data_IF_420394064391
#
_entry.id   IF_420394064391
#
_cell.length_a   1.000
_cell.length_b   1.000
_cell.length_c   1.000
_cell.angle_alpha   90.00
_cell.angle_beta   90.00
_cell.angle_gamma   90.00
#
_symmetry.space_group_name_H-M   'P 1'
#
loop_
_entity.id
_entity.type
_entity.pdbx_description
1 polymer ?
#
# COMPACT_ATOMS: atom_id res chain seq x y z
N UNK A 1 17.99 15.36 47.46
CA UNK A 1 18.78 14.21 46.74
C UNK A 1 17.95 12.86 46.76
N UNK A 2 18.02 12.67 44.92
CA UNK A 2 18.55 11.72 44.50
C UNK A 2 17.32 10.53 44.68
N UNK A 3 16.51 10.35 43.25
CA UNK A 3 17.19 9.91 42.23
C UNK A 3 16.87 8.52 41.69
N UNK A 4 15.66 8.09 41.60
CA UNK A 4 15.73 6.72 41.23
C UNK A 4 15.31 5.98 39.86
N UNK A 5 16.27 5.69 39.17
CA UNK A 5 16.04 5.35 37.55
C UNK A 5 14.95 4.75 37.58
N UNK A 6 14.39 4.57 36.28
CA UNK A 6 13.27 4.00 35.69
C UNK A 6 14.42 3.22 35.21
N UNK A 7 14.75 1.66 35.49
CA UNK A 7 15.57 0.62 34.82
C UNK A 7 14.34 -0.01 33.50
N UNK A 8 15.05 0.12 32.68
CA UNK A 8 14.67 -0.12 30.76
C UNK A 8 15.56 -1.60 31.01
N UNK A 9 14.19 -2.73 31.51
CA UNK A 9 14.79 -3.93 31.00
C UNK A 9 15.15 -4.41 29.47
N UNK A 10 16.29 -3.69 29.21
CA UNK A 10 17.05 -4.31 27.90
C UNK A 10 16.92 -5.67 28.09
N UNK A 11 15.79 -6.28 27.14
CA UNK A 11 15.75 -7.58 26.57
C UNK A 11 17.09 -7.72 25.94
N UNK A 12 17.87 -8.83 26.29
CA UNK A 12 19.11 -9.53 25.27
C UNK A 12 18.81 -10.20 24.45
N UNK A 13 18.49 -9.72 22.89
CA UNK A 13 18.42 -10.73 22.23
C UNK A 13 19.63 -11.47 21.65
N UNK A 14 19.94 -12.72 21.51
CA UNK A 14 20.97 -13.59 21.48
C UNK A 14 20.59 -14.72 20.02
N UNK A 15 22.12 -13.88 19.45
CA UNK A 15 21.73 -14.88 17.84
C UNK A 15 22.67 -15.99 18.13
N UNK A 16 23.16 -16.95 17.10
CA UNK A 16 24.07 -18.23 17.29
C UNK A 16 24.74 -17.98 15.72
N UNK A 17 25.89 -18.77 16.22
CA UNK A 17 27.16 -18.74 14.93
C UNK A 17 26.20 -19.27 13.86
N UNK A 18 26.19 -18.51 12.78
CA UNK A 18 25.63 -18.72 11.22
C UNK A 18 24.29 -18.24 11.36
N UNK A 19 23.73 -17.64 11.95
CA UNK A 19 22.26 -16.83 11.95
C UNK A 19 22.49 -15.73 10.21
N UNK A 20 21.87 -16.03 9.68
CA UNK A 20 21.75 -15.44 7.88
C UNK A 20 21.12 -13.98 8.94
N UNK A 21 22.17 -12.63 8.53
CA UNK A 21 21.41 -11.34 8.74
C UNK A 21 20.85 -10.79 7.36
N UNK A 22 21.60 -11.21 6.79
CA UNK A 22 21.04 -10.71 5.31
C UNK A 22 21.18 -11.70 3.86
N UNK A 23 20.94 -11.50 2.83
CA UNK A 23 21.62 -12.06 1.57
C UNK A 23 20.85 -11.48 0.36
N UNK A 24 21.89 -11.84 -0.72
CA UNK A 24 21.56 -11.29 -1.96
C UNK A 24 20.58 -12.19 -3.14
N UNK A 25 19.85 -12.32 -3.87
CA UNK A 25 18.73 -12.84 -4.68
C UNK A 25 19.26 -12.60 -6.22
N UNK A 26 19.11 -13.70 -6.69
CA UNK A 26 19.45 -13.33 -8.62
C UNK A 26 18.03 -14.08 -9.09
N UNK A 27 17.51 -13.31 -10.29
CA UNK A 27 16.41 -13.93 -10.76
C UNK A 27 16.91 -15.20 -11.51
N UNK A 28 16.24 -16.54 -11.89
CA UNK A 28 16.56 -17.30 -12.95
C UNK A 28 15.53 -17.07 -13.95
N UNK A 29 15.51 -17.37 -15.22
CA UNK A 29 15.02 -17.27 -16.53
C UNK A 29 14.97 -18.73 -17.32
N UNK A 30 13.85 -18.96 -16.82
CA UNK A 30 13.81 -20.31 -18.05
C UNK A 30 13.01 -20.29 -19.22
N UNK A 31 13.88 -20.08 -20.49
CA UNK A 31 13.08 -20.21 -21.83
C UNK A 31 13.54 -21.22 -22.85
N UNK A 32 12.41 -21.87 -23.10
CA UNK A 32 12.66 -23.33 -23.63
C UNK A 32 13.88 -24.51 -22.40
N UNK A 33 14.83 -24.44 -23.28
CA UNK A 33 16.11 -25.16 -22.64
C UNK A 33 17.20 -24.34 -22.09
N UNK A 34 16.74 -22.71 -22.38
CA UNK A 34 18.05 -21.73 -21.57
C UNK A 34 17.71 -21.21 -20.20
N UNK A 35 18.79 -21.61 -19.44
CA UNK A 35 19.25 -21.04 -18.59
C UNK A 35 19.80 -20.02 -18.10
N UNK A 36 19.00 -18.76 -17.86
CA UNK A 36 19.98 -17.63 -17.21
C UNK A 36 19.54 -16.99 -16.19
N UNK A 37 21.06 -16.42 -15.89
CA UNK A 37 21.02 -15.73 -14.03
C UNK A 37 20.72 -14.58 -14.39
N UNK A 38 19.98 -13.39 -14.20
CA UNK A 38 20.34 -11.96 -14.06
C UNK A 38 19.27 -11.28 -13.16
N UNK A 39 20.30 -10.03 -13.24
CA UNK A 39 19.79 -9.02 -11.64
C UNK A 39 18.67 -8.45 -12.37
N UNK A 40 17.12 -8.55 -12.01
CA UNK A 40 16.29 -7.47 -12.24
C UNK A 40 15.30 -8.04 -10.71
N UNK A 41 15.44 -6.91 -9.79
CA UNK A 41 14.61 -6.31 -9.02
C UNK A 41 13.17 -6.39 -10.02
N UNK A 42 12.45 -7.03 -9.77
CA UNK A 42 10.83 -6.48 -10.59
C UNK A 42 10.10 -6.62 -9.69
N UNK A 43 10.30 -5.34 -9.14
CA UNK A 43 8.82 -4.84 -7.87
C UNK A 43 7.47 -5.19 -9.36
N UNK A 44 6.30 -5.55 -9.19
CA UNK A 44 5.49 -5.17 -9.75
C UNK A 44 5.05 -3.72 -9.80
N UNK A 45 5.71 -2.81 -9.37
CA UNK A 45 5.86 -1.34 -9.44
C UNK A 45 6.90 -1.10 -10.27
N UNK A 46 8.27 -1.87 -10.64
CA UNK A 46 9.08 -1.34 -11.81
C UNK A 46 8.76 -2.34 -12.85
N UNK A 47 7.08 -2.77 -12.95
CA UNK A 47 7.05 -4.06 -14.26
C UNK A 47 5.47 -3.10 -15.06
N UNK A 48 5.27 -2.18 -14.15
CA UNK A 48 4.33 -0.90 -14.44
C UNK A 48 5.21 -0.10 -15.48
N UNK A 49 5.46 -0.27 -16.63
CA UNK A 49 5.90 1.17 -17.66
C UNK A 49 4.08 1.72 -17.81
N UNK A 50 4.21 2.69 -17.03
CA UNK A 50 3.34 4.21 -16.94
C UNK A 50 2.04 3.63 -15.62
N UNK A 51 2.14 4.63 -14.72
CA UNK A 51 1.46 4.62 -13.51
C UNK A 51 -0.10 4.89 -14.47
N UNK A 52 -0.04 6.07 -15.17
CA UNK A 52 -1.10 6.50 -15.44
C UNK A 52 -2.74 5.97 -15.51
N UNK A 53 -2.55 4.78 -15.96
CA UNK A 53 -3.74 4.25 -16.90
C UNK A 53 -3.88 2.98 -15.89
N UNK A 54 -3.68 2.35 -14.86
CA UNK A 54 -3.44 1.29 -13.68
C UNK A 54 -3.84 1.48 -12.56
N UNK A 55 -3.76 2.91 -11.96
CA UNK A 55 -4.13 3.10 -10.51
C UNK A 55 -5.46 3.95 -10.44
N UNK A 56 -6.41 3.78 -11.88
CA UNK A 56 -7.68 4.48 -11.71
C UNK A 56 -8.56 3.80 -12.29
N UNK A 57 -8.56 1.93 -12.52
CA UNK A 57 -9.34 1.34 -12.99
C UNK A 57 -10.52 1.72 -11.85
N UNK A 58 -10.33 1.62 -10.50
CA UNK A 58 -11.48 1.81 -9.43
C UNK A 58 -12.32 3.17 -9.98
N UNK A 59 -11.79 4.24 -10.09
CA UNK A 59 -11.95 5.85 -10.24
C UNK A 59 -13.27 5.68 -11.51
N UNK A 60 -13.52 4.60 -12.44
CA UNK A 60 -14.49 4.62 -13.71
C UNK A 60 -16.11 4.00 -13.21
N UNK A 61 -15.56 3.42 -12.07
CA UNK A 61 -16.97 2.94 -11.17
C UNK A 61 -17.94 3.61 -10.71
N UNK A 62 -19.19 3.23 -10.79
CA UNK A 62 -19.66 4.40 -9.86
C UNK A 62 -19.59 4.58 -8.74
N UNK A 63 -20.65 5.64 -7.98
CA UNK A 63 -20.02 6.03 -6.72
C UNK A 63 -20.44 4.98 -5.80
N UNK A 64 -21.64 4.01 -5.92
CA UNK A 64 -22.00 3.09 -5.01
C UNK A 64 -20.76 1.70 -4.94
N UNK A 65 -21.01 1.81 -6.03
CA UNK A 65 -19.87 0.42 -5.76
C UNK A 65 -18.52 1.12 -5.52
N UNK A 66 -18.03 2.15 -5.63
CA UNK A 66 -16.77 2.52 -5.19
C UNK A 66 -16.73 2.19 -3.59
N UNK A 67 -17.89 2.97 -2.97
CA UNK A 67 -18.31 2.72 -1.92
C UNK A 67 -18.25 1.53 -0.95
N UNK A 68 -18.69 0.47 -1.94
CA UNK A 68 -18.67 -0.88 -1.64
C UNK A 68 -16.83 -1.30 -1.04
N UNK A 69 -16.28 -1.22 -2.98
CA UNK A 69 -14.57 -1.62 -2.51
C UNK A 69 -14.15 -1.00 -1.34
N UNK A 70 -14.74 0.49 -0.65
CA UNK A 70 -13.77 1.42 0.35
C UNK A 70 -14.15 0.47 1.63
N UNK A 71 -15.59 0.47 1.49
CA UNK A 71 -16.12 -0.48 2.68
C UNK A 71 -15.66 -2.05 2.62
N UNK A 72 -15.01 -2.83 1.78
CA UNK A 72 -14.57 -4.00 1.97
C UNK A 72 -12.56 -3.69 2.55
N UNK A 73 -12.30 -2.52 1.77
CA UNK A 73 -10.87 -2.11 2.48
C UNK A 73 -10.72 -2.14 3.51
N UNK A 74 -11.80 -1.18 4.24
CA UNK A 74 -11.66 -0.87 5.53
C UNK A 74 -11.61 -2.33 6.48
N UNK A 75 -12.58 -3.02 6.15
CA UNK A 75 -12.69 -4.67 6.73
C UNK A 75 -11.30 -5.22 6.33
N UNK A 76 -10.48 -5.20 5.70
CA UNK A 76 -9.27 -6.05 5.13
C UNK A 76 -8.22 -5.48 5.55
N UNK A 77 -8.27 -3.82 5.86
CA UNK A 77 -7.31 -3.39 6.50
C UNK A 77 -7.07 -3.18 8.09
N UNK A 78 -8.78 -3.85 8.51
CA UNK A 78 -8.65 -3.97 9.67
C UNK A 78 -8.00 -4.94 10.49
N UNK A 79 -7.71 -5.85 9.77
CA UNK A 79 -6.74 -7.41 10.43
C UNK A 79 -5.50 -7.49 10.02
N UNK A 80 -5.40 -7.35 8.54
CA UNK A 80 -4.03 -7.49 7.35
C UNK A 80 -3.31 -8.88 7.33
N UNK A 81 -4.20 -9.74 8.36
CA UNK A 81 -3.57 -11.04 8.82
C UNK A 81 -3.57 -12.38 7.48
N UNK A 82 -4.32 -11.43 6.57
CA UNK A 82 -4.19 -12.61 4.85
C UNK A 82 -3.74 -11.83 3.78
N UNK A 83 -3.51 -10.61 4.41
CA UNK A 83 -3.09 -9.82 3.11
C UNK A 83 -1.66 -10.52 1.83
N UNK A 84 -1.05 -11.62 2.37
CA UNK A 84 0.18 -12.30 1.75
C UNK A 84 -0.74 -13.00 0.83
N UNK A 85 -1.83 -13.95 1.12
CA UNK A 85 -2.64 -15.12 0.24
C UNK A 85 -3.68 -14.17 -0.83
N UNK A 86 -4.15 -12.60 0.05
CA UNK A 86 -5.32 -12.38 -0.94
C UNK A 86 -3.47 -11.70 -2.50
N UNK A 87 -3.05 -11.14 -2.03
CA UNK A 87 -1.93 -11.03 -2.83
C UNK A 87 -1.78 -11.90 -4.26
N UNK A 88 -0.89 -13.32 -3.77
CA UNK A 88 -0.73 -14.45 -4.73
C UNK A 88 -2.85 -14.79 -5.34
N UNK A 89 -3.53 -14.77 -4.69
CA UNK A 89 -4.55 -14.89 -5.69
C UNK A 89 -4.60 -13.91 -6.63
N UNK A 90 -4.43 -12.10 -6.26
CA UNK A 90 -4.32 -11.32 -7.35
C UNK A 90 -3.34 -11.55 -8.74
N UNK A 91 -2.19 -11.92 -8.28
CA UNK A 91 -0.63 -12.05 -8.77
C UNK A 91 -1.11 -13.27 -10.18
N UNK A 92 -2.14 -14.51 -9.61
CA UNK A 92 -2.43 -15.68 -10.23
C UNK A 92 -3.80 -14.88 -11.28
N UNK A 93 -4.63 -14.18 -11.02
CA UNK A 93 -5.79 -13.35 -11.57
C UNK A 93 -4.98 -12.45 -12.75
N UNK A 94 -3.74 -12.18 -12.56
CA UNK A 94 -3.41 -10.80 -13.21
C UNK A 94 -2.57 -11.66 -14.68
N UNK A 95 -2.06 -13.00 -14.14
CA UNK A 95 -1.17 -13.74 -14.71
C UNK A 95 -1.96 -14.39 -15.70
N UNK A 96 -3.54 -14.19 -15.68
CA UNK A 96 -4.53 -14.50 -16.50
C UNK A 96 -5.29 -16.25 -15.86
N UNK A 97 -4.62 -16.33 -14.73
CA UNK A 97 -5.26 -17.95 -13.99
C UNK A 97 -6.55 -17.57 -13.09
N UNK A 98 -7.01 -18.12 -12.72
CA UNK A 98 -8.01 -18.68 -11.83
C UNK A 98 -7.69 -18.53 -10.02
N UNK A 99 -8.12 -17.86 -9.34
CA UNK A 99 -6.97 -17.75 -8.44
C UNK A 99 -7.68 -19.01 -7.39
N UNK A 100 -6.45 -19.31 -6.61
CA UNK A 100 -6.60 -21.01 -5.64
C UNK A 100 -7.66 -20.32 -4.53
N UNK A 101 -8.52 -20.77 -4.68
CA UNK A 101 -9.86 -20.56 -3.60
C UNK A 101 -9.65 -21.66 -2.40
N UNK A 102 -8.59 -22.20 -2.72
CA UNK A 102 -8.18 -23.26 -1.19
C UNK A 102 -8.16 -22.65 0.17
N UNK A 103 -7.03 -21.31 -0.05
CA UNK A 103 -6.42 -20.48 0.93
C UNK A 103 -7.62 -20.18 1.63
N UNK A 104 -8.59 -19.83 1.11
CA UNK A 104 -9.67 -18.97 1.94
C UNK A 104 -10.41 -20.11 2.66
N UNK A 105 -10.14 -21.42 2.85
CA UNK A 105 -10.55 -22.78 3.82
C UNK A 105 -9.57 -22.18 4.88
N UNK A 106 -8.87 -21.89 5.26
CA UNK A 106 -7.52 -21.83 6.12
C UNK A 106 -7.59 -20.24 7.00
N UNK A 107 -8.48 -19.18 6.40
CA UNK A 107 -8.68 -18.12 6.81
C UNK A 107 -9.77 -17.75 7.84
N UNK A 108 -9.62 -17.17 8.88
CA UNK A 108 -10.55 -16.66 10.12
C UNK A 108 -11.94 -16.17 9.47
N UNK A 109 -13.05 -16.68 10.04
CA UNK A 109 -14.14 -16.48 9.12
C UNK A 109 -14.79 -15.27 8.81
N UNK A 110 -14.50 -14.15 9.42
CA UNK A 110 -14.02 -12.43 9.79
C UNK A 110 -13.87 -12.19 7.92
N UNK A 111 -11.96 -12.34 8.05
CA UNK A 111 -10.92 -12.04 6.97
C UNK A 111 -11.48 -12.85 5.49
N UNK A 112 -12.39 -14.57 5.47
CA UNK A 112 -12.66 -14.91 4.62
C UNK A 112 -14.27 -14.29 3.79
N UNK A 113 -14.85 -13.79 5.13
CA UNK A 113 -16.10 -13.12 4.25
C UNK A 113 -15.51 -11.86 3.58
N UNK A 114 -14.69 -11.02 3.89
CA UNK A 114 -14.25 -9.58 3.44
C UNK A 114 -13.61 -10.00 2.07
N UNK A 115 -12.58 -11.39 1.96
CA UNK A 115 -11.61 -11.56 0.91
C UNK A 115 -12.93 -12.26 -0.05
N UNK A 116 -13.67 -12.51 0.28
CA UNK A 116 -15.01 -13.49 -0.39
C UNK A 116 -15.61 -11.66 -1.10
N UNK A 117 -16.09 -11.32 -1.00
CA UNK A 117 -17.06 -10.45 -1.04
C UNK A 117 -15.64 -9.61 -1.95
N UNK A 118 -14.41 -9.03 -1.82
CA UNK A 118 -13.29 -8.52 -2.65
C UNK A 118 -13.66 -9.33 -3.65
N UNK A 119 -13.18 -10.46 -3.95
CA UNK A 119 -13.84 -11.74 -5.04
C UNK A 119 -14.48 -11.12 -5.61
N UNK A 120 -16.06 -11.37 -5.42
CA UNK A 120 -17.10 -11.01 -5.96
C UNK A 120 -17.78 -10.09 -6.30
N UNK A 121 -16.54 -8.39 -5.63
CA UNK A 121 -16.70 -7.72 -6.64
C UNK A 121 -15.74 -7.35 -7.90
N UNK A 122 -14.58 -8.17 -7.70
CA UNK A 122 -13.96 -8.54 -9.24
C UNK A 122 -14.60 -8.92 -10.16
N UNK A 123 -15.61 -9.71 -9.97
CA UNK A 123 -16.50 -10.59 -10.96
C UNK A 123 -16.14 -12.19 -10.78
N UNK A 124 -15.45 -12.57 -9.63
CA UNK A 124 -14.77 -13.54 -9.65
C UNK A 124 -15.42 -14.43 -8.88
N UNK A 125 -16.63 -15.71 -9.76
CA UNK A 125 -17.51 -16.42 -8.68
C UNK A 125 -17.01 -17.63 -8.55
N UNK A 126 -17.17 -18.14 -6.97
CA UNK A 126 -16.24 -19.59 -6.76
C UNK A 126 -16.84 -20.81 -7.79
N UNK A 127 -17.40 -20.54 -8.71
CA UNK A 127 -18.27 -22.15 -10.12
C UNK A 127 -17.40 -21.88 -10.76
N UNK A 128 -16.12 -21.17 -11.28
CA UNK A 128 -15.17 -21.71 -12.54
C UNK A 128 -14.05 -22.87 -11.64
N UNK A 129 -14.02 -24.02 -12.67
CA UNK A 129 -12.77 -24.53 -12.26
C UNK A 129 -11.90 -24.33 -11.91
N UNK A 130 -10.41 -24.55 -10.84
CA UNK A 130 -9.07 -24.21 -10.80
C UNK A 130 -8.51 -24.52 -12.16
N UNK A 131 -7.79 -23.84 -12.65
CA UNK A 131 -7.12 -23.92 -14.03
C UNK A 131 -7.54 -23.82 -15.31
N UNK A 132 -8.35 -23.18 -15.23
CA UNK A 132 -9.30 -22.55 -16.63
C UNK A 132 -8.41 -20.81 -16.50
N UNK A 133 -8.23 -20.25 -18.27
CA UNK A 133 -7.90 -19.42 -18.66
C UNK A 133 -8.76 -18.55 -17.75
N UNK A 134 -8.74 -17.11 -17.34
CA UNK A 134 -9.71 -16.37 -16.55
C UNK A 134 -9.94 -15.74 -17.72
N UNK A 135 -11.20 -15.29 -18.17
CA UNK A 135 -11.65 -14.44 -19.29
C UNK A 135 -12.24 -13.44 -18.56
N UNK A 136 -11.28 -12.13 -18.61
CA UNK A 136 -11.47 -11.19 -17.80
C UNK A 136 -12.10 -9.60 -19.06
N UNK A 137 -12.98 -9.30 -18.77
CA UNK A 137 -13.16 -7.82 -20.02
C UNK A 137 -11.81 -6.94 -19.46
N UNK A 138 -11.45 -6.06 -20.67
CA UNK A 138 -10.32 -4.96 -20.51
C UNK A 138 -10.65 -4.05 -19.01
N UNK A 139 -11.44 -3.62 -18.48
CA UNK A 139 -12.01 -2.87 -17.33
C UNK A 139 -12.21 -3.60 -16.22
N UNK A 140 -12.25 -4.93 -16.01
CA UNK A 140 -11.98 -6.31 -14.87
C UNK A 140 -10.69 -6.08 -15.03
N UNK A 141 -10.02 -6.51 -15.91
CA UNK A 141 -8.22 -6.26 -15.74
C UNK A 141 -7.52 -5.15 -15.06
N UNK A 142 -7.62 -3.83 -16.03
CA UNK A 142 -7.58 -2.77 -15.08
C UNK A 142 -7.81 -2.57 -13.64
N UNK A 143 -9.03 -2.81 -13.46
CA UNK A 143 -9.34 -3.35 -11.37
C UNK A 143 -8.55 -3.74 -10.69
N UNK A 144 -8.80 -4.95 -11.26
CA UNK A 144 -7.48 -6.13 -10.92
C UNK A 144 -6.05 -5.60 -10.62
N UNK A 145 -5.75 -5.14 -11.42
CA UNK A 145 -4.60 -4.53 -12.01
C UNK A 145 -4.29 -3.40 -10.11
N UNK A 146 -5.26 -2.31 -10.04
CA UNK A 146 -5.43 -1.17 -9.50
C UNK A 146 -5.38 -2.10 -8.05
N UNK A 147 -6.55 -2.92 -7.76
CA UNK A 147 -6.63 -3.87 -6.30
C UNK A 147 -4.94 -4.52 -5.72
N UNK A 148 -4.56 -5.36 -6.90
CA UNK A 148 -3.18 -6.00 -6.82
C UNK A 148 -2.20 -5.15 -6.83
N UNK A 149 -2.15 -3.67 -7.59
CA UNK A 149 -1.40 -2.89 -6.71
C UNK A 149 -1.22 -2.44 -4.95
N UNK A 150 -2.60 -2.05 -4.58
CA UNK A 150 -3.13 -1.86 -3.46
C UNK A 150 -2.30 -2.84 -2.73
N UNK A 151 -2.86 -3.97 -2.79
CA UNK A 151 -2.20 -4.91 -1.92
C UNK A 151 -0.74 -5.36 -1.44
N UNK A 152 -0.33 -5.14 -2.50
CA UNK A 152 1.49 -5.18 -2.50
C UNK A 152 1.64 -4.15 -1.70
N UNK A 153 1.20 -2.73 -2.08
CA UNK A 153 1.85 -1.96 -1.29
C UNK A 153 1.20 -2.27 0.54
N UNK A 154 0.43 -2.82 0.73
CA UNK A 154 -0.16 -3.27 2.13
C UNK A 154 1.14 -3.87 2.68
N UNK A 155 0.98 -4.85 2.06
CA UNK A 155 2.04 -6.05 1.91
C UNK A 155 3.41 -5.83 2.27
N UNK A 156 3.66 -4.96 1.93
CA UNK A 156 5.23 -4.27 2.52
C UNK A 156 5.30 -3.23 3.24
N UNK A 157 4.11 -3.18 4.06
CA UNK A 157 4.15 -1.74 5.04
C UNK A 157 3.79 -2.57 6.53
N UNK A 158 4.69 -1.84 7.33
CA UNK A 158 4.13 -2.12 8.98
C UNK A 158 2.39 -2.62 8.88
N UNK A 159 2.12 -3.53 9.69
CA UNK A 159 0.76 -3.87 10.02
C UNK A 159 -0.09 -2.82 10.75
N UNK A 160 0.39 -2.19 11.43
CA UNK A 160 -0.31 -0.61 12.21
C UNK A 160 -0.59 0.43 11.18
N UNK A 161 0.40 0.85 10.16
CA UNK A 161 0.27 1.57 9.05
C UNK A 161 -1.13 1.55 8.28
N UNK A 162 -1.10 -0.12 8.13
CA UNK A 162 -2.78 -0.18 7.62
C UNK A 162 -3.54 -0.28 8.29
N UNK A 163 -4.00 -0.20 9.43
CA UNK A 163 -4.83 0.08 10.52
C UNK A 163 -4.86 1.99 10.53
N UNK A 164 -3.99 2.44 10.66
CA UNK A 164 -3.89 3.77 10.18
C UNK A 164 -4.60 4.52 9.12
N UNK A 165 -4.43 3.89 8.51
CA UNK A 165 -4.62 4.22 7.15
C UNK A 165 -6.77 3.50 6.75
N UNK A 166 -6.72 2.78 7.67
CA UNK A 166 -8.54 2.86 7.88
C UNK A 166 -8.81 3.68 8.68
N UNK A 167 -7.99 4.00 9.77
CA UNK A 167 -8.58 4.94 10.70
C UNK A 167 -8.61 6.62 9.84
N UNK A 168 -7.81 6.78 9.04
CA UNK A 168 -7.79 7.98 7.74
C UNK A 168 -8.88 7.88 6.87
N UNK A 169 -9.15 6.78 6.84
CA UNK A 169 -10.43 6.63 5.76
C UNK A 169 -11.13 6.87 6.58
N UNK A 170 -11.87 6.51 7.45
CA UNK A 170 -12.91 6.93 8.28
C UNK A 170 -12.67 8.55 8.86
N UNK A 171 -11.60 9.05 9.32
CA UNK A 171 -11.83 10.46 9.13
C UNK A 171 -11.65 11.32 8.59
N UNK A 172 -11.59 10.67 6.82
CA UNK A 172 -12.09 11.41 5.49
C UNK A 172 -10.80 12.65 5.77
N UNK A 173 -9.49 11.62 6.14
CA UNK A 173 -8.07 12.80 6.04
C UNK A 173 -7.37 12.26 4.80
N UNK A 174 -7.42 11.27 4.19
CA UNK A 174 -6.67 11.17 2.88
C UNK A 174 -6.91 11.86 1.88
N UNK A 175 -7.22 12.60 1.53
CA UNK A 175 -6.36 13.83 0.38
C UNK A 175 -6.12 14.82 0.78
N UNK A 176 -5.70 15.39 2.25
CA UNK A 176 -4.68 15.99 3.43
C UNK A 176 -3.56 15.09 3.34
N UNK A 177 -3.45 13.78 3.63
CA UNK A 177 -2.37 13.24 3.96
C UNK A 177 -1.77 13.04 2.34
N UNK A 178 -2.54 12.85 1.58
CA UNK A 178 -1.65 12.84 0.32
C UNK A 178 -0.91 13.90 -0.27
N UNK A 179 -1.33 15.03 -0.12
CA UNK A 179 -1.02 16.25 -0.23
C UNK A 179 0.38 16.64 0.36
N UNK A 180 -0.01 16.10 1.43
CA UNK A 180 1.27 16.16 2.98
C UNK A 180 2.57 15.07 2.36
N UNK A 181 2.19 14.02 2.33
CA UNK A 181 3.13 13.16 1.52
C UNK A 181 3.71 13.68 0.16
N UNK A 182 2.97 14.31 -1.19
CA UNK A 182 3.32 15.37 -1.85
C UNK A 182 4.45 16.22 -1.27
N UNK A 183 4.54 17.16 -1.01
CA UNK A 183 5.06 18.27 -0.33
C UNK A 183 6.50 17.30 0.72
N UNK A 184 6.28 16.50 1.49
CA UNK A 184 7.11 15.57 2.19
C UNK A 184 8.30 14.70 0.72
N UNK A 185 7.89 14.23 0.01
CA UNK A 185 8.92 13.93 -1.32
C UNK A 185 9.52 15.19 -2.02
N UNK A 186 8.78 16.14 -2.77
CA UNK A 186 9.44 16.83 -3.02
C UNK A 186 10.28 17.97 -2.01
N UNK A 187 10.41 17.94 -0.81
CA UNK A 187 11.23 18.59 0.07
C UNK A 187 12.71 17.64 0.16
N UNK A 188 12.06 16.18 0.61
CA UNK A 188 13.24 15.54 1.14
C UNK A 188 14.05 14.66 0.19
N UNK A 189 13.06 14.11 -0.57
CA UNK A 189 13.62 13.04 -1.45
C UNK A 189 14.29 13.44 -2.65
N UNK A 190 14.06 14.67 -2.74
CA UNK A 190 14.40 15.66 -4.05
C UNK A 190 14.26 15.45 -5.51
N UNK A 191 13.56 13.84 -5.77
CA UNK A 191 12.92 13.19 -6.67
C UNK A 191 11.63 13.98 -6.88
N UNK A 192 11.22 13.89 -8.25
CA UNK A 192 10.00 14.74 -8.58
C UNK A 192 9.55 13.52 -9.71
N UNK A 193 10.18 12.70 -9.53
CA UNK A 193 9.90 11.41 -10.52
C UNK A 193 8.68 10.60 -10.22
N UNK A 194 8.05 10.27 -9.31
CA UNK A 194 7.47 9.28 -8.74
C UNK A 194 5.46 10.62 -8.88
N UNK A 195 5.43 11.89 -8.28
CA UNK A 195 4.45 12.72 -8.17
C UNK A 195 4.50 13.20 -9.66
N UNK A 196 5.46 13.46 -10.52
CA UNK A 196 5.32 13.50 -11.86
C UNK A 196 4.24 12.80 -12.87
N UNK A 197 4.69 11.57 -12.54
CA UNK A 197 4.09 9.83 -13.15
C UNK A 197 2.33 10.05 -12.30
N UNK A 198 2.29 10.31 -11.78
CA UNK A 198 0.50 10.23 -11.75
C UNK A 198 0.09 11.71 -11.96
N UNK A 199 -0.85 11.77 -12.49
CA UNK A 199 -1.62 12.50 -13.62
C UNK A 199 -2.36 13.46 -12.52
N UNK A 200 -3.41 14.91 -12.36
CA UNK A 200 -4.11 15.53 -11.71
C UNK A 200 -5.32 14.82 -11.48
N UNK A 201 -5.91 13.41 -11.20
CA UNK A 201 -7.51 13.70 -10.87
C UNK A 201 -7.53 14.27 -9.75
N UNK A 202 -6.50 14.69 -8.53
CA UNK A 202 -6.84 15.30 -7.69
C UNK A 202 -7.08 16.76 -8.54
N UNK A 203 -8.33 17.41 -9.14
CA UNK A 203 -8.53 18.65 -9.88
C UNK A 203 -8.43 19.28 -8.46
N UNK A 204 -7.27 18.95 -7.41
CA UNK A 204 -6.64 20.27 -6.65
C UNK A 204 -6.49 21.55 -7.17
N UNK A 205 -7.25 22.45 -7.13
CA UNK A 205 -6.70 23.75 -7.59
C UNK A 205 -5.59 23.79 -7.08
N UNK A 206 -4.44 24.47 -7.64
CA UNK A 206 -3.16 25.19 -7.49
C UNK A 206 -3.46 25.84 -6.64
N UNK A 207 -4.15 26.13 -5.44
CA UNK A 207 -3.77 26.91 -3.98
C UNK A 207 -2.69 26.06 -3.83
N UNK A 208 -1.34 26.98 -4.09
CA UNK A 208 -0.09 26.46 -3.67
C UNK A 208 -0.14 26.60 -2.29
N UNK A 209 -0.78 25.24 -1.33
CA UNK A 209 -1.25 24.80 -0.09
C UNK A 209 0.71 24.43 -0.02
N UNK A 210 1.12 25.23 1.43
CA UNK A 210 2.09 25.01 2.36
C UNK A 210 2.09 24.21 3.22
N UNK A 211 3.27 22.76 3.72
CA UNK A 211 3.16 22.24 4.63
C UNK A 211 2.39 22.53 6.18
N UNK A 212 2.69 24.09 5.95
CA UNK A 212 2.10 24.91 7.43
C UNK A 212 0.81 24.84 7.18
N UNK A 213 0.06 25.11 5.70
CA UNK A 213 -1.43 25.30 5.95
C UNK A 213 -1.96 23.87 5.77
N UNK A 214 -1.44 22.31 5.38
CA UNK A 214 -2.23 21.05 5.36
C UNK A 214 -2.24 20.96 6.48
N UNK A 215 -1.12 21.02 7.71
CA UNK A 215 -0.66 20.68 8.79
C UNK A 215 -1.78 21.43 10.05
N UNK A 216 -2.21 23.09 9.38
CA UNK A 216 -3.00 23.21 9.87
C UNK A 216 -4.57 22.93 9.69
N UNK A 217 -4.94 22.36 9.08
CA UNK A 217 -6.43 21.74 8.46
C UNK A 217 -6.62 20.34 9.48
N UNK A 218 -5.29 19.90 10.04
CA UNK A 218 -5.86 18.65 10.48
C UNK A 218 -5.80 18.77 12.12
N UNK A 219 -7.54 18.15 12.91
CA UNK A 219 -7.21 18.56 14.38
C UNK A 219 -6.19 17.62 14.70
N UNK A 220 -5.91 17.89 16.15
CA UNK A 220 -4.59 17.13 16.88
C UNK A 220 -5.23 15.50 16.89
N UNK A 221 -5.84 15.19 16.75
CA UNK A 221 -6.43 13.68 16.45
C UNK A 221 -5.83 13.49 15.51
N UNK A 222 -6.21 13.87 13.81
CA UNK A 222 -5.71 13.25 12.83
C UNK A 222 -4.24 13.41 12.41
N UNK A 223 -3.96 14.57 12.83
CA UNK A 223 -2.43 14.98 13.24
C UNK A 223 -1.76 13.85 13.56
N UNK A 224 -2.31 13.34 15.03
CA UNK A 224 -1.43 11.96 15.80
C UNK A 224 -1.75 11.10 14.34
N UNK A 225 -2.85 10.44 14.03
CA UNK A 225 -2.91 9.47 12.98
C UNK A 225 -1.97 9.72 12.22
N UNK A 226 -2.01 11.26 11.16
CA UNK A 226 -1.01 11.47 10.29
C UNK A 226 0.93 11.27 10.71
N UNK A 227 1.05 11.71 11.91
CA UNK A 227 2.54 11.31 12.31
C UNK A 227 2.69 9.67 12.60
N UNK A 228 1.97 9.23 13.01
CA UNK A 228 2.06 7.99 13.00
C UNK A 228 2.57 7.31 11.73
N UNK A 229 1.94 7.17 10.53
CA UNK A 229 2.17 6.93 9.89
C UNK A 229 3.62 7.31 8.99
N UNK A 230 3.83 8.25 9.40
CA UNK A 230 4.93 9.32 8.71
C UNK A 230 6.01 8.62 9.89
N UNK A 231 6.13 8.41 10.79
CA UNK A 231 6.83 7.67 11.23
C UNK A 231 7.61 6.14 10.96
N UNK A 232 7.25 5.52 10.77
CA UNK A 232 6.84 4.53 10.35
C UNK A 232 7.99 4.35 8.55
N UNK A 233 7.85 5.34 7.82
CA UNK A 233 8.91 6.05 7.33
C UNK A 233 10.08 7.08 7.14
N UNK A 234 10.39 7.06 8.92
CA UNK A 234 11.80 8.11 9.42
C UNK A 234 11.41 9.60 9.13
N UNK A 235 9.90 9.53 9.05
CA UNK A 235 9.43 11.31 8.98
C UNK A 235 9.48 11.89 10.17
N UNK A 236 9.61 12.54 10.90
CA UNK A 236 8.87 13.40 12.14
C UNK A 236 8.54 15.01 11.87
N UNK A 237 7.22 15.40 11.89
CA UNK A 237 6.37 16.47 10.92
C UNK A 237 6.12 16.96 12.36
N UNK A 238 6.94 18.48 13.09
CA UNK A 238 7.06 19.14 13.69
C UNK A 238 5.82 19.93 13.51
N UNK A 239 4.73 20.18 13.74
CA UNK A 239 3.09 21.10 13.82
C UNK A 239 3.79 22.12 13.99
N UNK A 240 4.02 22.82 15.06
CA UNK A 240 4.35 24.12 15.88
C UNK A 240 5.22 24.56 14.66
N UNK A 241 6.30 24.33 13.55
CA UNK A 241 7.21 25.22 12.90
C UNK A 241 6.71 24.47 11.10
N UNK A 242 6.14 23.83 11.26
CA UNK A 242 5.87 23.05 9.42
C UNK A 242 7.24 22.77 8.94
N UNK A 243 7.77 21.89 10.05
CA UNK A 243 9.34 21.54 9.90
C UNK A 243 9.19 19.78 9.69
N UNK A 244 10.09 19.53 8.91
CA UNK A 244 10.00 18.32 8.86
C UNK A 244 12.24 17.95 9.10
N UNK A 245 11.73 17.08 10.14
CA UNK A 245 13.00 16.07 10.82
C UNK A 245 13.00 14.37 9.75
N UNK A 246 13.44 14.05 9.17
CA UNK A 246 13.97 12.69 8.37
C UNK A 246 15.44 12.23 8.35
N UNK A 247 15.26 10.92 9.01
CA UNK A 247 16.71 9.95 8.80
C UNK A 247 16.55 8.71 7.88
N UNK A 248 16.99 8.97 6.29
CA UNK A 248 16.10 8.52 5.59
C UNK A 248 17.48 7.40 4.62
N UNK A 249 17.48 6.25 4.38
CA UNK A 249 18.06 5.52 4.02
C UNK A 249 17.12 5.01 2.59
N UNK A 250 18.12 4.05 2.06
CA UNK A 250 17.35 4.12 0.13
C UNK A 250 16.43 2.66 0.45
N UNK A 251 16.20 2.08 1.25
CA UNK A 251 15.18 1.01 1.35
C UNK A 251 14.00 1.78 2.15
N UNK A 252 13.85 2.77 2.83
CA UNK A 252 12.57 3.82 3.27
C UNK A 252 12.15 4.27 2.33
N UNK A 253 12.89 4.71 1.20
CA UNK A 253 12.69 5.64 -0.15
C UNK A 253 11.65 4.77 -1.14
N UNK A 254 11.68 3.62 -1.03
CA UNK A 254 11.26 2.70 -1.79
C UNK A 254 9.21 2.16 -1.19
N UNK A 255 9.88 1.92 0.31
CA UNK A 255 8.57 1.89 0.96
C UNK A 255 8.31 3.26 1.32
N UNK A 256 8.83 4.32 1.09
CA UNK A 256 7.41 5.84 1.28
C UNK A 256 6.89 5.95 -0.08
N UNK A 257 7.41 5.05 -1.12
CA UNK A 257 6.35 5.43 -2.92
C UNK A 257 5.50 3.85 -2.31
N UNK A 258 5.75 3.07 -1.88
CA UNK A 258 4.36 2.21 -1.22
C UNK A 258 3.47 2.88 -0.40
N UNK A 259 3.40 3.37 0.24
CA UNK A 259 2.51 4.38 1.06
C UNK A 259 1.56 5.06 0.47
N UNK A 260 2.53 6.07 -0.36
CA UNK A 260 1.99 6.92 -1.68
C UNK A 260 1.22 6.37 -2.25
N UNK A 261 1.41 5.62 -2.59
CA UNK A 261 0.67 4.60 -3.71
C UNK A 261 -0.82 3.63 -2.87
N UNK A 262 -0.79 3.33 -1.59
CA UNK A 262 -1.56 2.82 -1.49
C UNK A 262 -3.20 4.34 -1.05
N UNK A 263 -2.12 5.06 -0.37
CA UNK A 263 -2.84 6.54 0.13
C UNK A 263 -3.77 7.10 -1.20
N UNK A 264 -2.94 7.07 -2.74
CA UNK A 264 -3.46 7.73 -3.80
C UNK A 264 -5.07 6.63 -4.28
N UNK A 265 -4.24 5.21 -4.31
CA UNK A 265 -5.67 4.63 -4.35
C UNK A 265 -6.93 4.40 -3.60
N UNK A 266 -6.49 4.86 -2.50
CA UNK A 266 -8.04 4.56 -1.91
C UNK A 266 -8.53 6.22 -1.42
N UNK A 267 -7.67 7.15 -1.72
CA UNK A 267 -7.91 8.47 -1.94
C UNK A 267 -8.79 8.40 -3.50
N UNK A 268 -8.45 8.21 -3.96
CA UNK A 268 -9.57 8.08 -5.44
C UNK A 268 -11.22 7.82 -5.41
N UNK A 269 -10.85 5.84 -4.54
CA UNK A 269 -12.16 5.42 -4.11
C UNK A 269 -13.07 6.30 -3.38
N UNK A 270 -12.24 7.09 -2.24
CA UNK A 270 -13.24 7.86 -1.22
C UNK A 270 -13.93 8.80 -1.22
N UNK A 271 -13.44 9.33 -2.94
CA UNK A 271 -14.11 10.90 -3.01
C UNK A 271 -15.11 10.47 -4.16
#
# INVERSE_FOLDING_TARGET
AEGGFNASTEESLTYHAGTTVAFRVLKLRIDGDSLDVYHKTRSLIESTSSPKNQLTGLAQLSEGTRLIFLQTFLEILSSCDDLPDLELMLYQMHEGLQPDLQALHQMEDKNRASIERLLDLLGIRKADPSGQPLTLSPQQNGIIETVATLIQSLNVLHPDTAIQLATSIEMKILPIQLKLMAKIEERCLKSKDFINQLDPVANVQETEESLETLVLQLTDKEFEVTQEILEDFGFLLKRETASISYDIDSDLQNLFCHIFVALYILSTIAI
#
